data_IF_095796209051
#
_entry.id   IF_095796209051
#
_cell.length_a   1.000
_cell.length_b   1.000
_cell.length_c   1.000
_cell.angle_alpha   90.00
_cell.angle_beta   90.00
_cell.angle_gamma   90.00
#
_symmetry.space_group_name_H-M   'P 1'
#
loop_
_entity.id
_entity.type
_entity.pdbx_description
1 polymer ?
#
# COMPACT_ATOMS: atom_id res chain seq x y z
N UNK A 1 9.64 -38.26 -53.59
CA UNK A 1 8.61 -37.96 -53.03
C UNK A 1 8.84 -37.88 -51.86
N UNK A 2 9.71 -36.40 -51.71
CA UNK A 2 9.79 -36.22 -50.59
C UNK A 2 9.19 -35.24 -49.40
N UNK A 3 8.85 -36.09 -48.26
CA UNK A 3 7.75 -35.33 -47.20
C UNK A 3 8.23 -34.32 -46.52
N UNK A 4 8.07 -33.14 -46.39
CA UNK A 4 8.35 -32.41 -45.23
C UNK A 4 7.41 -32.34 -44.27
N UNK A 5 8.42 -32.72 -43.36
CA UNK A 5 8.03 -32.63 -41.48
C UNK A 5 7.90 -31.23 -40.97
N UNK A 6 6.89 -30.38 -41.07
CA UNK A 6 6.58 -29.30 -40.47
C UNK A 6 6.84 -29.29 -38.86
N UNK A 7 7.84 -29.20 -38.22
CA UNK A 7 7.85 -29.22 -36.71
C UNK A 7 7.00 -27.81 -36.35
N UNK A 8 6.38 -27.99 -35.80
CA UNK A 8 5.51 -26.78 -34.50
C UNK A 8 5.87 -26.58 -33.62
N UNK A 9 6.97 -26.04 -33.44
CA UNK A 9 7.40 -25.38 -31.79
C UNK A 9 6.62 -24.67 -31.36
N UNK A 10 6.23 -25.21 -30.85
CA UNK A 10 4.94 -24.36 -29.13
C UNK A 10 5.87 -23.41 -28.40
N UNK A 11 6.06 -22.23 -28.48
CA UNK A 11 6.94 -21.59 -27.80
C UNK A 11 6.18 -21.22 -27.12
N UNK A 12 5.83 -21.86 -25.50
CA UNK A 12 5.43 -21.79 -24.58
C UNK A 12 5.55 -19.79 -23.75
N UNK A 13 4.84 -18.84 -23.82
CA UNK A 13 4.55 -17.96 -23.55
C UNK A 13 4.48 -17.77 -22.19
N UNK A 14 5.41 -17.99 -21.39
CA UNK A 14 5.13 -17.55 -19.79
C UNK A 14 4.44 -15.96 -19.70
N UNK A 15 3.80 -16.74 -18.93
CA UNK A 15 2.88 -15.83 -18.14
C UNK A 15 3.57 -14.85 -17.39
N UNK A 16 4.27 -13.55 -17.67
CA UNK A 16 4.77 -12.34 -17.35
C UNK A 16 4.59 -12.96 -15.38
N UNK A 17 4.68 -13.25 -14.53
CA UNK A 17 4.08 -13.02 -13.58
C UNK A 17 4.48 -11.90 -12.63
N UNK A 18 4.06 -11.17 -11.80
CA UNK A 18 4.57 -10.25 -10.78
C UNK A 18 5.70 -10.53 -10.35
N UNK A 19 6.89 -9.58 -10.38
CA UNK A 19 8.05 -9.92 -10.02
C UNK A 19 8.38 -9.30 -8.79
N UNK A 20 7.57 -9.32 -7.73
CA UNK A 20 7.66 -9.43 -6.19
C UNK A 20 6.41 -9.28 -5.74
N UNK A 21 6.40 -9.53 -4.36
CA UNK A 21 5.27 -10.20 -3.77
C UNK A 21 4.64 -8.79 -3.09
N UNK A 22 3.67 -8.32 -2.49
CA UNK A 22 2.99 -7.58 -1.23
C UNK A 22 3.32 -8.81 -0.04
N UNK A 23 3.26 -8.43 1.33
CA UNK A 23 3.12 -9.35 1.91
C UNK A 23 1.94 -10.37 2.14
N UNK A 24 1.84 -11.84 2.48
CA UNK A 24 0.73 -12.50 3.11
C UNK A 24 0.14 -11.57 4.22
N UNK A 25 0.51 -10.74 4.92
CA UNK A 25 0.10 -10.85 6.03
C UNK A 25 1.06 -9.74 6.16
N UNK A 26 0.26 -8.79 7.42
CA UNK A 26 1.18 -7.36 7.68
C UNK A 26 1.31 -7.37 9.26
N UNK A 27 0.45 -7.84 9.67
CA UNK A 27 0.80 -8.14 11.40
C UNK A 27 2.15 -7.80 11.48
N UNK A 28 2.35 -7.61 12.33
CA UNK A 28 4.09 -7.16 13.12
C UNK A 28 4.78 -6.67 12.32
N UNK A 29 4.14 -6.19 11.68
CA UNK A 29 5.26 -5.32 10.04
C UNK A 29 5.12 -3.93 10.47
N UNK A 30 6.46 -3.52 10.44
CA UNK A 30 6.58 -1.67 10.51
C UNK A 30 6.41 -1.36 9.27
N UNK A 31 6.15 0.49 8.58
CA UNK A 31 6.00 0.58 7.12
C UNK A 31 6.79 1.73 7.46
N UNK A 32 7.33 2.64 6.75
CA UNK A 32 8.03 3.94 6.39
C UNK A 32 6.55 4.10 5.02
N UNK A 33 5.69 5.27 5.39
CA UNK A 33 5.32 5.48 4.21
C UNK A 33 5.62 7.13 4.02
N UNK A 34 6.11 7.24 3.41
CA UNK A 34 6.59 8.87 2.46
C UNK A 34 5.90 9.27 1.46
N UNK A 35 5.27 10.10 1.88
CA UNK A 35 4.27 11.29 0.98
C UNK A 35 4.88 12.08 0.11
N UNK A 36 5.63 11.48 -1.63
CA UNK A 36 6.10 12.25 -2.26
C UNK A 36 5.46 12.73 -3.36
N UNK A 37 3.93 12.54 -3.20
CA UNK A 37 2.57 13.78 -3.78
C UNK A 37 3.30 15.01 -3.67
N UNK A 38 2.96 15.90 -4.64
CA UNK A 38 3.21 17.39 -4.19
C UNK A 38 2.14 18.11 -3.54
N UNK A 39 2.53 18.97 -2.48
CA UNK A 39 1.56 19.53 -1.74
C UNK A 39 0.24 20.19 -2.73
N UNK A 40 -0.91 19.90 -2.59
CA UNK A 40 -2.17 20.89 -2.81
C UNK A 40 -3.09 21.11 -1.77
N UNK A 41 -4.49 21.85 -2.10
CA UNK A 41 -5.45 21.84 -0.69
C UNK A 41 -6.14 20.51 -0.87
N UNK A 42 -5.90 19.52 -1.58
CA UNK A 42 -6.36 18.60 -1.82
C UNK A 42 -5.23 17.28 -1.20
N UNK A 43 -3.97 17.64 -0.63
CA UNK A 43 -2.99 16.89 -0.40
C UNK A 43 -2.03 17.50 0.89
N UNK A 44 -2.67 18.20 1.76
CA UNK A 44 -2.29 18.76 2.98
C UNK A 44 -1.04 18.12 3.37
N UNK A 45 -0.96 17.25 3.45
CA UNK A 45 0.04 16.00 3.90
C UNK A 45 1.76 15.89 3.00
N UNK A 46 1.90 16.49 2.19
CA UNK A 46 2.86 16.64 1.61
C UNK A 46 4.18 16.47 2.25
N UNK A 47 5.15 15.56 1.68
CA UNK A 47 6.40 15.30 1.81
C UNK A 47 6.75 14.83 3.81
N UNK A 48 5.11 14.54 4.35
CA UNK A 48 5.08 13.65 5.41
C UNK A 48 5.74 12.61 5.32
N UNK A 49 6.57 12.13 6.13
CA UNK A 49 6.93 10.83 6.90
C UNK A 49 6.27 10.21 8.30
N UNK A 50 5.56 8.76 7.56
CA UNK A 50 4.97 8.22 8.79
C UNK A 50 5.66 6.97 9.11
N UNK A 51 6.15 6.64 10.39
CA UNK A 51 5.88 5.11 10.78
C UNK A 51 4.89 4.33 11.19
N UNK A 52 4.40 3.56 10.50
CA UNK A 52 3.06 2.71 10.32
C UNK A 52 3.83 1.35 11.43
N UNK A 53 2.88 1.12 12.27
CA UNK A 53 2.87 -0.21 12.97
C UNK A 53 1.92 -1.02 12.37
N UNK A 54 1.75 -2.03 12.01
CA UNK A 54 0.38 -3.05 12.05
C UNK A 54 0.13 -3.63 13.12
N UNK A 55 -0.64 -3.83 14.08
CA UNK A 55 -0.51 -4.92 15.43
C UNK A 55 -1.41 -5.36 15.17
N UNK A 56 -1.45 -6.96 16.01
CA UNK A 56 -2.12 -8.03 16.06
C UNK A 56 -3.32 -7.10 17.06
N UNK A 57 -4.76 -8.11 16.60
CA UNK A 57 -6.00 -7.11 16.70
C UNK A 57 -6.46 -6.45 16.33
N UNK A 58 -6.26 -6.14 15.15
CA UNK A 58 -6.28 -5.13 14.06
C UNK A 58 -6.47 -3.70 14.20
N UNK A 59 -5.10 -3.60 15.36
CA UNK A 59 -4.94 -1.89 15.30
C UNK A 59 -3.70 -2.03 14.61
N UNK A 60 -3.56 -0.38 14.24
CA UNK A 60 -2.04 0.11 13.59
C UNK A 60 -1.77 1.25 14.76
N UNK A 61 -0.33 1.28 14.84
CA UNK A 61 0.00 2.72 15.47
C UNK A 61 0.79 3.80 14.15
N UNK A 62 0.66 4.54 14.35
CA UNK A 62 1.82 5.21 13.65
C UNK A 62 2.59 6.81 14.22
N UNK A 63 3.32 6.82 13.84
CA UNK A 63 4.24 8.50 14.07
C UNK A 63 4.42 8.76 13.01
N UNK A 64 4.03 10.55 12.93
CA UNK A 64 4.38 11.28 12.07
C UNK A 64 6.11 11.66 12.30
N UNK A 65 6.92 11.34 11.33
CA UNK A 65 8.53 11.91 12.00
C UNK A 65 8.85 13.05 12.22
N UNK A 66 7.99 13.62 10.99
CA UNK A 66 8.28 15.05 10.99
C UNK A 66 8.37 15.93 12.36
N UNK A 67 7.38 15.53 12.83
CA UNK A 67 6.48 16.24 13.83
C UNK A 67 6.57 15.68 15.52
N UNK A 68 7.01 14.41 15.56
CA UNK A 68 6.56 13.69 16.61
C UNK A 68 5.25 13.14 16.90
N UNK A 69 4.32 13.38 16.53
CA UNK A 69 2.96 13.07 16.69
C UNK A 69 2.53 11.93 16.90
N UNK A 70 1.56 10.66 17.33
CA UNK A 70 1.55 9.66 17.05
C UNK A 70 -0.02 9.59 17.46
N UNK A 71 -0.20 8.34 16.67
CA UNK A 71 -2.13 8.22 16.46
C UNK A 71 -1.95 6.43 16.20
N UNK A 72 -3.04 6.39 15.97
CA UNK A 72 -3.58 5.15 16.34
C UNK A 72 -5.19 4.67 15.46
N UNK A 73 -5.02 3.22 15.29
CA UNK A 73 -6.58 3.47 14.39
C UNK A 73 -6.91 1.99 14.14
N UNK A 74 -7.57 1.66 13.65
CA UNK A 74 -7.81 -0.38 12.77
C UNK A 74 -7.89 0.12 11.59
N UNK A 75 -7.52 -1.60 10.72
CA UNK A 75 -7.00 -1.66 9.69
C UNK A 75 -7.58 -3.56 9.60
N UNK A 76 -7.98 -3.25 8.50
CA UNK A 76 -8.28 -5.02 7.89
C UNK A 76 -7.14 -4.65 6.85
N UNK A 77 -6.63 -6.19 6.60
CA UNK A 77 -5.46 -6.28 5.09
C UNK A 77 -6.43 -7.19 4.35
N UNK A 78 -6.00 -7.25 2.79
CA UNK A 78 -5.94 -8.18 2.39
C UNK A 78 -5.23 -8.11 1.05
N UNK A 79 -4.13 -9.44 0.27
CA UNK A 79 -4.32 -9.63 -0.91
C UNK A 79 -4.42 -10.00 -1.46
N UNK A 80 -4.55 -8.98 -2.94
CA UNK A 80 -5.70 -9.17 -3.96
C UNK A 80 -5.04 -9.79 -5.14
N UNK A 81 -4.02 -9.75 -5.24
CA UNK A 81 -2.96 -10.25 -6.42
C UNK A 81 -1.44 -10.35 -5.66
N UNK A 82 -0.49 -11.07 -6.12
CA UNK A 82 0.98 -11.09 -5.57
C UNK A 82 1.60 -10.18 -5.32
N UNK A 83 1.01 -8.68 -6.09
CA UNK A 83 1.65 -7.92 -5.91
C UNK A 83 0.86 -6.39 -5.66
N UNK A 84 -0.58 -6.74 -5.07
CA UNK A 84 -1.45 -5.99 -4.72
C UNK A 84 -2.04 -6.19 -3.54
N UNK A 85 -1.78 -5.41 -2.53
CA UNK A 85 -2.44 -5.18 -1.25
C UNK A 85 -3.20 -4.02 -0.93
N UNK A 86 -4.17 -4.43 -0.09
CA UNK A 86 -5.63 -3.36 0.44
C UNK A 86 -5.38 -3.28 1.93
N UNK A 87 -5.34 -1.95 1.98
CA UNK A 87 -5.28 -1.98 4.00
C UNK A 87 -6.38 -0.70 4.19
N UNK A 88 -7.69 -1.23 4.52
CA UNK A 88 -8.45 -0.75 5.11
C UNK A 88 -8.69 0.10 6.47
N UNK A 89 -8.67 1.28 6.71
CA UNK A 89 -8.76 1.74 7.69
C UNK A 89 -9.14 3.04 8.10
N UNK A 90 -9.86 2.66 9.52
CA UNK A 90 -10.54 3.28 10.66
C UNK A 90 -9.87 4.06 11.46
N UNK A 91 -9.95 5.84 11.60
CA UNK A 91 -8.89 6.79 12.30
C UNK A 91 -10.11 7.49 12.79
N UNK A 92 -10.13 8.06 14.27
CA UNK A 92 -10.72 8.61 15.13
C UNK A 92 -10.05 9.39 15.30
N UNK A 93 -10.41 11.27 14.53
CA UNK A 93 -10.02 12.48 14.80
C UNK A 93 -10.77 13.47 15.66
N UNK A 94 -10.21 13.32 17.04
CA UNK A 94 -12.01 14.16 18.02
C UNK A 94 -12.85 13.05 17.73
N UNK A 95 -14.24 13.54 17.30
CA UNK A 95 -15.42 12.91 17.67
C UNK A 95 -15.38 12.44 16.44
N UNK A 96 -14.42 13.04 15.05
CA UNK A 96 -15.06 12.27 13.92
C UNK A 96 -13.90 11.03 13.46
N UNK A 97 -15.07 10.31 12.91
CA UNK A 97 -14.38 8.60 12.01
C UNK A 97 -14.20 9.60 11.02
N UNK A 98 -12.87 8.84 10.52
CA UNK A 98 -11.98 9.20 8.86
C UNK A 98 -12.38 7.93 8.45
N UNK A 99 -12.87 7.29 7.43
CA UNK A 99 -12.36 6.54 6.54
C UNK A 99 -11.33 6.27 5.67
N UNK A 100 -10.47 5.37 5.07
CA UNK A 100 -9.44 5.52 4.29
C UNK A 100 -8.78 4.33 3.81
N UNK A 101 -8.33 4.28 2.49
CA UNK A 101 -7.53 3.01 2.04
C UNK A 101 -6.45 3.62 1.51
N UNK A 102 -5.63 2.39 1.39
CA UNK A 102 -4.06 2.50 1.15
C UNK A 102 -4.10 1.16 0.12
N UNK A 103 -4.07 1.49 -1.11
CA UNK A 103 -3.95 0.09 -2.20
C UNK A 103 -2.58 0.17 -2.57
N UNK A 104 -1.48 -0.89 -1.87
CA UNK A 104 -0.21 -1.14 -2.00
C UNK A 104 -0.03 -1.57 -3.74
N UNK A 105 1.16 -1.49 -4.51
CA UNK A 105 1.55 -1.85 -5.15
C UNK A 105 3.22 -2.01 -5.38
N UNK A 106 3.68 -3.36 -5.26
CA UNK A 106 5.42 -3.60 -4.84
C UNK A 106 5.96 -3.44 -6.55
N UNK A 107 7.29 -2.78 -5.77
CA UNK A 107 8.16 -2.41 -7.16
C UNK A 107 9.26 -3.80 -6.74
N UNK A 108 9.42 -3.91 -5.51
CA UNK A 108 10.07 -5.32 -4.94
C UNK A 108 9.68 -5.47 -3.71
N UNK A 109 10.28 -7.04 -3.01
CA UNK A 109 9.85 -7.37 -1.83
C UNK A 109 9.75 -6.74 -0.32
N UNK A 110 10.33 -5.58 -0.89
CA UNK A 110 10.55 -4.35 0.91
C UNK A 110 10.02 -3.06 0.36
N UNK A 111 9.56 -2.61 -1.12
CA UNK A 111 9.12 -1.45 -1.36
C UNK A 111 8.18 -1.18 -1.90
N UNK A 112 7.27 -0.19 -2.71
CA UNK A 112 6.76 0.07 -3.88
C UNK A 112 6.02 1.24 -3.80
N UNK A 113 4.97 1.59 -4.64
CA UNK A 113 4.20 2.11 -4.60
C UNK A 113 2.56 2.39 -3.41
N UNK A 114 1.77 3.33 -3.05
CA UNK A 114 0.72 3.48 -2.55
C UNK A 114 -0.07 4.11 -3.00
N UNK A 115 -1.52 3.36 -3.20
CA UNK A 115 -2.09 4.53 -3.33
C UNK A 115 -3.46 4.96 -2.22
N UNK A 116 -3.29 6.29 -1.75
CA UNK A 116 -4.10 6.61 -0.62
C UNK A 116 -5.74 7.06 -1.13
N UNK A 117 -6.48 6.32 -0.46
CA UNK A 117 -8.16 7.25 -0.92
C UNK A 117 -8.83 7.38 0.42
N UNK A 118 -9.37 8.30 0.78
CA UNK A 118 -10.23 9.13 1.94
C UNK A 118 -11.56 9.24 1.73
N UNK A 119 -12.98 8.50 2.18
CA UNK A 119 -13.93 8.46 2.12
C UNK A 119 -14.54 8.87 2.56
N UNK A 120 -14.31 8.93 3.91
CA UNK A 120 -14.97 10.10 5.07
C UNK A 120 -14.12 10.76 5.95
N UNK A 121 -14.77 11.55 6.57
CA UNK A 121 -13.71 12.41 7.87
C UNK A 121 -13.75 14.38 7.64
N UNK A 122 -13.04 14.39 8.48
CA UNK A 122 -12.43 16.03 8.20
C UNK A 122 -12.26 16.57 7.08
N UNK A 123 -11.56 16.16 6.14
CA UNK A 123 -10.36 16.18 5.11
C UNK A 123 -11.68 16.11 4.40
N UNK A 124 -12.79 15.29 4.10
CA UNK A 124 -13.71 14.62 3.23
C UNK A 124 -13.13 14.10 2.12
N UNK A 125 -13.44 14.15 0.62
CA UNK A 125 -13.28 12.64 -0.03
C UNK A 125 -11.51 13.79 -0.17
N UNK A 126 -10.18 12.19 -0.20
CA UNK A 126 -9.06 12.55 -0.99
C UNK A 126 -8.37 11.77 -1.45
N UNK A 127 -7.55 11.92 -2.53
CA UNK A 127 -6.56 10.97 -2.59
C UNK A 127 -5.38 11.29 -3.10
N UNK A 128 -4.13 10.12 -2.82
CA UNK A 128 -2.54 10.77 -3.24
C UNK A 128 -2.05 9.50 -3.66
N UNK A 129 -0.75 9.69 -4.35
CA UNK A 129 0.29 8.44 -4.47
C UNK A 129 1.28 8.57 -3.83
N UNK A 130 1.95 7.71 -3.41
CA UNK A 130 2.95 7.59 -2.51
C UNK A 130 3.82 6.33 -2.41
N UNK A 131 4.94 6.26 -1.62
CA UNK A 131 5.87 5.42 -1.42
C UNK A 131 5.88 4.82 -0.57
N UNK A 132 6.09 3.30 -0.13
CA UNK A 132 6.12 2.39 0.97
C UNK A 132 7.62 1.72 1.27
N UNK A 133 7.97 1.43 2.59
CA UNK A 133 8.92 1.06 2.26
C UNK A 133 8.63 -0.42 3.79
N UNK A 134 8.86 -1.57 3.97
CA UNK A 134 9.06 -2.24 4.87
C UNK A 134 10.08 -2.39 5.68
N UNK A 135 9.72 -2.06 6.65
CA UNK A 135 11.31 -2.38 7.72
C UNK A 135 11.27 -4.05 8.02
N UNK A 136 12.26 -4.42 7.84
CA UNK A 136 12.49 -6.07 8.50
C UNK A 136 12.74 -6.10 9.75
#
# INVERSE_FOLDING_TARGET
MKKLLFVITLCSIGTAGATCNVPENIEGKDFIMAISASYSPTNPMAGNVYKMQYRGDKKYNYKVLNNGNDYSGQYQYKRIADNIGIISSEEMFGEKLAKYTLTLICDNENSGVYFYQQSDGVAGNRSNTSHYYLLN
#
